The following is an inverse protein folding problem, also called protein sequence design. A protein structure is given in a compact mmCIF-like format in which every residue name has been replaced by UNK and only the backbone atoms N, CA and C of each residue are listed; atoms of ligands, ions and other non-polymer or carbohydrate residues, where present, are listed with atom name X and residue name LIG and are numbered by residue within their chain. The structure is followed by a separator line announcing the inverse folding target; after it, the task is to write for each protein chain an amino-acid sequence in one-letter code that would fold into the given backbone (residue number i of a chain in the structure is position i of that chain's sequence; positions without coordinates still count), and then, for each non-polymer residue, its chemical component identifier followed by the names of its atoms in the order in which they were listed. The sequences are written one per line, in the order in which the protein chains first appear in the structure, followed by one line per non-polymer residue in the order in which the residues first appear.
data_IF_191459134371
#
_entry.id   IF_191459134371
#
_cell.length_a   1.000
_cell.length_b   1.000
_cell.length_c   1.000
_cell.angle_alpha   90.00
_cell.angle_beta   90.00
_cell.angle_gamma   90.00
#
_symmetry.space_group_name_H-M   'P 1'
#
loop_
_entity.id
_entity.type
_entity.pdbx_description
1 polymer ?
#
# COMPACT_ATOMS: atom_id res chain seq x y z
N UNK A 1 3.23 -3.53 -9.63
CA UNK A 1 3.03 -2.72 -8.84
C UNK A 1 3.72 -3.51 -7.54
N UNK A 2 3.93 -1.97 -6.56
CA UNK A 2 4.32 -2.38 -5.39
C UNK A 2 2.64 -2.51 -4.24
N UNK A 3 2.33 -3.23 -4.36
CA UNK A 3 1.22 -3.87 -3.47
C UNK A 3 1.70 -4.09 -2.10
N UNK A 4 0.89 -3.93 -1.05
CA UNK A 4 1.43 -4.33 -0.10
C UNK A 4 -0.71 -5.01 0.65
N UNK A 5 -0.19 -6.05 1.73
CA UNK A 5 -1.74 -6.71 1.94
C UNK A 5 -1.28 -6.96 3.55
N UNK A 6 -2.16 -7.32 3.79
CA UNK A 6 -2.21 -7.54 5.46
C UNK A 6 -2.96 -8.61 5.46
N UNK A 7 -2.16 -9.86 5.93
CA UNK A 7 -2.05 -11.26 6.24
C UNK A 7 -2.54 -11.70 7.61
N UNK A 8 -3.00 -12.73 7.90
CA UNK A 8 -3.08 -13.54 8.84
C UNK A 8 -2.47 -14.54 8.81
N UNK A 9 -0.93 -15.17 9.27
CA UNK A 9 -0.02 -16.43 9.18
C UNK A 9 -1.08 -17.51 9.76
N UNK A 10 -1.11 -18.86 9.27
CA UNK A 10 -1.81 -19.73 9.27
C UNK A 10 -1.40 -20.33 11.24
N UNK A 11 -0.57 -19.73 11.42
CA UNK A 11 0.12 -20.56 12.62
C UNK A 11 0.01 -18.99 13.69
N UNK A 12 -0.87 -18.28 13.52
CA UNK A 12 -1.18 -17.08 14.34
C UNK A 12 -1.54 -17.37 15.60
N UNK A 13 -0.79 -17.28 16.85
CA UNK A 13 -1.12 -17.44 18.08
C UNK A 13 -3.01 -17.20 18.79
N UNK A 14 -3.26 -15.81 17.94
CA UNK A 14 -4.63 -15.14 18.48
C UNK A 14 -5.36 -14.43 16.83
N UNK A 15 -5.53 -15.70 16.28
CA UNK A 15 -6.39 -15.67 14.91
C UNK A 15 -7.42 -14.43 15.37
N UNK A 16 -8.33 -14.89 16.19
CA UNK A 16 -9.83 -14.18 16.14
C UNK A 16 -9.52 -12.43 16.33
N UNK A 17 -8.12 -12.49 17.37
CA UNK A 17 -7.88 -10.46 17.58
C UNK A 17 -7.08 -10.10 16.42
N UNK A 18 -6.13 -11.12 15.47
CA UNK A 18 -6.00 -10.47 14.23
C UNK A 18 -6.95 -10.34 13.42
N UNK A 19 -8.06 -11.22 13.21
CA UNK A 19 -9.02 -10.31 12.49
C UNK A 19 -9.91 -9.14 12.69
N UNK A 20 -10.07 -9.24 14.35
CA UNK A 20 -10.46 -7.49 14.67
C UNK A 20 -9.62 -6.56 14.40
N UNK A 21 -8.27 -6.53 14.18
CA UNK A 21 -6.95 -5.88 13.64
C UNK A 21 -6.99 -5.38 12.05
N UNK A 22 -7.61 -6.46 11.75
CA UNK A 22 -7.44 -6.66 10.00
C UNK A 22 -9.18 -5.70 9.47
N UNK A 23 -10.02 -5.73 10.44
CA UNK A 23 -11.76 -4.75 10.49
C UNK A 23 -11.06 -3.44 10.70
N UNK A 24 -10.54 -3.00 12.04
CA UNK A 24 -10.40 -1.81 12.24
C UNK A 24 -9.46 -1.28 11.23
N UNK A 25 -8.29 -1.87 10.40
CA UNK A 25 -7.61 -1.28 9.41
C UNK A 25 -8.09 -0.52 7.61
N UNK A 26 -9.54 -1.81 7.87
CA UNK A 26 -10.26 -1.34 6.96
C UNK A 26 -11.22 -0.44 7.31
N UNK A 27 -11.78 -0.13 8.38
CA UNK A 27 -12.69 0.72 8.29
C UNK A 27 -11.78 2.23 7.72
N UNK A 28 -13.42 3.01 7.72
CA UNK A 28 -13.24 4.65 7.04
C UNK A 28 -12.36 5.36 7.28
N UNK A 29 -12.64 5.12 9.37
CA UNK A 29 -11.37 5.77 10.07
C UNK A 29 -10.14 5.99 10.14
N UNK A 30 -9.53 4.66 9.98
CA UNK A 30 -8.44 4.01 9.85
C UNK A 30 -7.51 4.46 8.45
N UNK A 31 -8.52 4.06 7.22
CA UNK A 31 -8.66 4.18 5.92
C UNK A 31 -7.74 6.10 5.53
N UNK A 32 -9.05 6.58 6.51
CA UNK A 32 -8.58 8.52 6.18
C UNK A 32 -7.53 8.31 6.82
N UNK A 33 -7.12 8.24 8.14
CA UNK A 33 -5.60 8.79 8.96
C UNK A 33 -4.64 8.09 7.56
N UNK A 34 -4.70 6.97 7.70
CA UNK A 34 -3.74 6.45 6.32
C UNK A 34 -3.11 7.09 4.85
N UNK A 35 -4.55 7.69 4.35
CA UNK A 35 -4.17 8.27 3.06
C UNK A 35 -3.90 9.67 3.82
N UNK A 36 -3.56 10.29 4.49
CA UNK A 36 -3.45 11.98 5.48
C UNK A 36 -1.84 11.53 5.01
N UNK A 37 -1.31 12.71 4.15
CA UNK A 37 0.04 13.14 3.67
C UNK A 37 0.84 13.40 4.75
N UNK A 38 0.71 13.89 5.79
CA UNK A 38 1.39 13.66 6.79
C UNK A 38 1.70 12.56 7.80
N UNK A 39 1.00 11.26 7.40
CA UNK A 39 0.98 10.43 8.13
C UNK A 39 1.45 8.98 7.35
N UNK A 40 0.75 8.24 6.34
CA UNK A 40 1.56 7.68 5.31
C UNK A 40 1.40 8.11 3.95
N UNK A 41 0.36 8.73 3.58
CA UNK A 41 -0.03 9.23 1.96
C UNK A 41 -0.67 8.29 1.21
N UNK A 42 -0.70 6.66 1.63
CA UNK A 42 -1.24 5.87 0.70
C UNK A 42 -2.48 6.10 0.62
N UNK A 43 -2.81 5.26 -0.31
CA UNK A 43 -4.72 5.15 -0.44
C UNK A 43 -5.16 4.38 -0.24
N UNK A 44 -6.59 4.76 0.09
CA UNK A 44 -7.61 3.77 0.30
C UNK A 44 -7.87 2.59 -0.03
N UNK A 45 -8.00 1.45 0.04
CA UNK A 45 -8.87 0.04 -0.67
C UNK A 45 -10.65 0.71 -0.86
N UNK A 46 -11.21 1.43 -0.48
CA UNK A 46 -12.45 1.38 0.00
C UNK A 46 -13.18 2.07 -1.03
N UNK A 47 -14.33 1.54 -1.30
CA UNK A 47 -15.03 2.52 -2.53
C UNK A 47 -15.75 3.03 -2.14
N UNK A 48 -15.14 4.23 -2.17
CA UNK A 48 -15.66 6.00 -1.78
C UNK A 48 -16.81 6.33 -2.15
N UNK A 49 -17.73 5.65 -3.21
CA UNK A 49 -18.89 6.04 -3.68
C UNK A 49 -19.88 5.35 -2.52
N UNK A 50 -19.12 3.95 -2.16
CA UNK A 50 -20.15 2.89 -0.94
C UNK A 50 -20.12 3.55 0.20
N UNK A 51 -19.33 4.58 0.35
CA UNK A 51 -19.36 5.35 1.88
C UNK A 51 -20.61 5.60 1.87
N UNK A 52 -20.54 5.99 3.53
CA UNK A 52 -21.88 7.26 3.89
C UNK A 52 -21.40 8.04 3.86
N UNK A 53 -22.25 9.24 3.56
CA UNK A 53 -22.02 10.88 2.59
C UNK A 53 -20.95 11.67 3.67
N UNK A 54 -20.93 11.00 5.16
CA UNK A 54 -20.18 12.08 5.80
C UNK A 54 -18.39 11.64 5.27
N UNK A 55 -18.67 10.57 5.53
CA UNK A 55 -16.60 9.47 5.16
C UNK A 55 -16.45 10.29 3.71
N UNK A 56 -17.51 10.05 2.61
CA UNK A 56 -17.43 10.41 1.13
C UNK A 56 -16.81 11.60 0.87
N UNK A 57 -17.65 12.66 1.55
CA UNK A 57 -16.83 14.31 2.15
C UNK A 57 -15.73 14.57 2.69
N UNK A 58 -15.56 13.63 3.96
CA UNK A 58 -14.34 13.98 4.29
C UNK A 58 -12.83 13.29 3.41
N UNK A 59 -12.94 12.04 2.49
CA UNK A 59 -11.94 11.67 1.51
C UNK A 59 -11.83 12.71 0.53
N UNK A 60 -12.92 13.24 0.16
CA UNK A 60 -13.09 14.10 -1.04
C UNK A 60 -11.77 15.75 -0.33
N UNK A 61 -12.22 15.91 0.59
CA UNK A 61 -11.12 16.91 1.28
C UNK A 61 -9.98 16.93 1.62
N UNK A 62 -9.34 15.78 1.47
CA UNK A 62 -7.93 15.57 1.32
C UNK A 62 -6.89 16.34 0.48
N UNK A 63 -6.31 16.91 0.69
CA UNK A 63 -5.22 17.65 -0.26
C UNK A 63 -4.42 16.60 -1.15
N UNK A 64 -4.58 16.47 -1.94
CA UNK A 64 -3.48 15.78 -2.79
C UNK A 64 -2.30 16.08 -3.34
N UNK A 65 -1.42 16.02 -3.31
CA UNK A 65 -0.22 16.39 -3.67
C UNK A 65 -0.07 16.52 -5.69
N UNK A 66 -0.20 17.61 -6.19
CA UNK A 66 -0.04 18.04 -7.09
C UNK A 66 0.65 17.04 -8.55
N UNK A 67 1.78 16.70 -7.92
CA UNK A 67 2.81 16.19 -8.79
C UNK A 67 2.47 14.51 -8.66
N UNK A 68 1.69 13.97 -7.72
CA UNK A 68 0.85 12.62 -8.26
C UNK A 68 0.34 12.39 -8.85
N UNK A 69 0.17 11.12 -9.71
CA UNK A 69 -0.45 10.80 -10.56
C UNK A 69 -1.73 9.76 -10.13
N UNK A 70 -2.52 10.42 -10.63
CA UNK A 70 -4.01 9.78 -10.21
C UNK A 70 -4.07 8.45 -10.00
N UNK A 71 -4.97 7.95 -9.29
CA UNK A 71 -5.28 6.60 -9.01
C UNK A 71 -5.22 6.00 -10.48
N UNK A 72 -6.36 6.59 -11.23
CA UNK A 72 -6.69 5.78 -12.90
C UNK A 72 -5.33 5.65 -13.94
N UNK A 73 -4.55 6.57 -13.83
CA UNK A 73 -3.12 6.19 -14.21
C UNK A 73 -2.37 5.54 -13.76
N UNK A 74 -2.14 5.16 -12.74
CA UNK A 74 -1.44 3.81 -11.63
C UNK A 74 -2.53 2.71 -12.07
N UNK A 75 -3.17 2.74 -11.90
CA UNK A 75 -4.05 1.63 -12.56
C UNK A 75 -4.23 0.99 -13.96
N UNK A 76 -4.32 2.13 -15.14
CA UNK A 76 -4.17 1.70 -16.19
C UNK A 76 -2.67 1.25 -16.71
N UNK A 77 -1.42 2.11 -16.21
CA UNK A 77 -0.32 1.22 -16.18
C UNK A 77 0.25 0.54 -14.95
N UNK A 78 -0.29 -0.61 -14.73
CA UNK A 78 -0.40 -0.97 -13.85
C UNK A 78 0.27 -2.83 -14.82
N UNK A 79 1.99 -3.13 -13.78
CA UNK A 79 2.39 -4.11 -14.46
C UNK A 79 2.35 -5.29 -13.54
N UNK A 80 2.16 -6.44 -13.68
CA UNK A 80 2.05 -7.62 -12.55
C UNK A 80 3.91 -7.63 -12.49
N UNK A 81 3.49 -8.12 -11.16
CA UNK A 81 5.38 -8.88 -10.34
C UNK A 81 6.38 -9.44 -11.36
N UNK A 82 7.21 -9.05 -11.58
CA UNK A 82 8.13 -9.42 -12.15
C UNK A 82 8.90 -10.95 -11.94
N UNK A 83 9.40 -11.63 -12.69
CA UNK A 83 9.42 -12.97 -12.46
C UNK A 83 10.67 -13.02 -10.99
N UNK A 84 10.88 -13.51 -10.43
CA UNK A 84 11.65 -14.05 -9.14
C UNK A 84 13.17 -13.74 -9.74
N UNK A 85 13.36 -14.35 -10.78
CA UNK A 85 14.72 -14.13 -11.15
C UNK A 85 15.52 -12.75 -11.36
N UNK A 86 14.54 -11.75 -11.80
CA UNK A 86 15.16 -10.08 -11.77
C UNK A 86 15.73 -10.35 -10.76
N UNK A 87 14.65 -10.56 -9.49
CA UNK A 87 15.39 -9.69 -8.07
C UNK A 87 16.53 -10.77 -7.41
N UNK A 88 16.86 -12.03 -8.05
CA UNK A 88 17.98 -12.62 -7.80
C UNK A 88 19.38 -12.00 -8.56
N UNK A 89 19.09 -11.47 -9.89
CA UNK A 89 20.10 -11.15 -10.58
C UNK A 89 20.83 -9.55 -10.50
N UNK A 90 19.47 -9.08 -9.76
CA UNK A 90 19.89 -7.55 -9.25
C UNK A 90 20.52 -8.06 -7.96
N UNK A 91 20.33 -8.84 -7.21
CA UNK A 91 20.92 -8.93 -5.77
C UNK A 91 22.27 -9.51 -6.11
N UNK A 92 22.73 -10.07 -7.29
CA UNK A 92 23.94 -10.62 -7.24
C UNK A 92 24.80 -9.30 -8.13
N UNK A 93 24.65 -8.74 -8.76
CA UNK A 93 24.82 -7.33 -9.63
C UNK A 93 24.96 -6.57 -8.33
N UNK A 94 24.37 -6.49 -7.53
CA UNK A 94 24.86 -5.40 -6.17
C UNK A 94 25.91 -5.46 -5.27
N UNK A 95 25.79 -6.81 -5.18
CA UNK A 95 27.17 -7.63 -4.32
C UNK A 95 28.37 -7.44 -5.15
N UNK A 96 28.75 -7.32 -6.68
CA UNK A 96 29.20 -7.69 -6.92
C UNK A 96 30.17 -6.25 -7.42
N UNK A 97 28.97 -5.08 -8.43
CA UNK A 97 29.13 -4.09 -8.77
C UNK A 97 29.42 -2.99 -7.86
N UNK A 98 28.51 -2.80 -6.65
CA UNK A 98 28.01 -1.47 -6.35
C UNK A 98 28.72 -1.89 -4.41
N UNK A 99 28.55 -3.28 -3.69
CA UNK A 99 29.11 -3.73 -2.53
C UNK A 99 30.49 -3.71 -2.21
N UNK A 100 30.87 -4.32 -3.29
CA UNK A 100 32.32 -4.53 -3.69
C UNK A 100 33.34 -3.46 -4.05
N UNK A 101 32.91 -2.31 -4.11
CA UNK A 101 33.60 -0.71 -4.75
C UNK A 101 33.88 0.35 -3.69
N UNK A 102 34.75 -1.17 -2.85
CA UNK A 102 35.12 0.02 -1.40
C UNK A 102 35.94 -0.59 -1.02
N UNK A 103 36.98 -1.48 -2.08
CA UNK A 103 38.41 -1.94 -2.17
C UNK A 103 39.81 -1.35 -3.21
#
# INVERSE_FOLDING_TARGET
ANTHFVGIPFNAGETAGAMVVANFLLSPEAQLEKQKPEVWADGTVLARDRLPPEWAARFARLSRDPRALSSDSLARYARPEVSPRYRERLSADWRARVRRAGE
#
